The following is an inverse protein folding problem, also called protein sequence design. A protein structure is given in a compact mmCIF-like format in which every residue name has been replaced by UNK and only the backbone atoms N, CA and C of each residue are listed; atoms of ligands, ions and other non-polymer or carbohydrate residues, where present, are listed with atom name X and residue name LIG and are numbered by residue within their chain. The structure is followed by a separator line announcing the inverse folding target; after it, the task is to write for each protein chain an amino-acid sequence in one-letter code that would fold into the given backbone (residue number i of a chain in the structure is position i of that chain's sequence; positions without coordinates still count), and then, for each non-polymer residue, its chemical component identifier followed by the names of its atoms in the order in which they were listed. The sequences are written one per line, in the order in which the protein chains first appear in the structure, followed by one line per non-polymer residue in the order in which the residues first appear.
data_IF_605603079074
#
_entry.id   IF_605603079074
#
_cell.length_a   1.000
_cell.length_b   1.000
_cell.length_c   1.000
_cell.angle_alpha   90.00
_cell.angle_beta   90.00
_cell.angle_gamma   90.00
#
_symmetry.space_group_name_H-M   'P 1'
#
loop_
_entity.id
_entity.type
_entity.pdbx_description
1 polymer ?
#
# COMPACT_ATOMS: atom_id res chain seq x y z
N UNK A 1 -7.09 -7.68 -15.65
CA UNK A 1 -7.82 -8.77 -15.70
C UNK A 1 -7.51 -9.60 -14.38
N UNK A 2 -7.83 -10.01 -13.33
CA UNK A 2 -7.62 -11.25 -12.42
C UNK A 2 -8.59 -11.98 -12.65
N UNK A 3 -8.30 -13.55 -12.53
CA UNK A 3 -9.27 -14.59 -12.18
C UNK A 3 -8.98 -15.23 -10.93
N UNK A 4 -9.81 -15.24 -10.04
CA UNK A 4 -10.05 -16.26 -8.98
C UNK A 4 -11.00 -16.96 -9.20
N UNK A 5 -10.93 -18.91 -9.25
CA UNK A 5 -11.03 -20.16 -9.43
C UNK A 5 -11.77 -20.80 -8.13
N UNK A 6 -13.01 -20.97 -7.50
CA UNK A 6 -13.36 -21.54 -6.13
C UNK A 6 -14.24 -22.44 -6.61
N UNK A 7 -13.75 -23.94 -6.39
CA UNK A 7 -15.53 -24.88 -6.39
C UNK A 7 -16.55 -24.61 -5.31
N UNK A 8 -16.46 -23.48 -4.81
CA UNK A 8 -17.51 -22.72 -4.16
C UNK A 8 -18.38 -21.88 -4.98
N UNK A 9 -18.07 -21.10 -5.65
CA UNK A 9 -18.13 -19.48 -5.81
C UNK A 9 -18.31 -19.27 -7.38
N UNK A 10 -17.41 -20.39 -8.49
CA UNK A 10 -16.95 -20.30 -9.52
C UNK A 10 -15.91 -19.42 -9.59
N UNK A 11 -15.86 -18.90 -11.16
CA UNK A 11 -15.31 -17.82 -11.11
C UNK A 11 -15.69 -16.79 -10.66
N UNK A 12 -14.46 -15.78 -9.81
CA UNK A 12 -14.29 -14.29 -10.07
C UNK A 12 -13.48 -13.82 -10.67
N UNK A 13 -13.85 -12.85 -11.58
CA UNK A 13 -13.40 -11.94 -12.50
C UNK A 13 -13.25 -10.39 -11.78
N UNK A 14 -12.09 -9.82 -11.81
CA UNK A 14 -12.04 -8.75 -11.36
C UNK A 14 -11.17 -7.73 -12.31
N UNK A 15 -12.30 -7.03 -13.20
CA UNK A 15 -11.55 -5.78 -14.24
C UNK A 15 -11.63 -4.47 -13.52
N UNK A 16 -10.27 -3.90 -13.74
CA UNK A 16 -10.27 -2.63 -13.69
C UNK A 16 -10.37 -1.93 -14.94
N UNK A 17 -11.01 -0.49 -15.31
CA UNK A 17 -11.26 0.21 -15.96
C UNK A 17 -11.33 1.37 -15.66
N UNK A 18 -9.89 1.68 -16.20
CA UNK A 18 -9.83 3.62 -15.17
C UNK A 18 -9.71 3.76 -13.92
N UNK A 19 -11.18 4.30 -13.22
CA UNK A 19 -11.15 4.65 -11.88
C UNK A 19 -12.02 3.69 -11.08
N UNK A 20 -12.53 2.75 -12.18
CA UNK A 20 -13.38 1.56 -11.78
C UNK A 20 -12.82 0.11 -11.33
N UNK A 21 -13.36 -0.38 -10.43
CA UNK A 21 -13.23 -2.22 -9.38
C UNK A 21 -14.23 -2.35 -9.89
N UNK A 22 -14.34 -3.34 -10.80
CA UNK A 22 -15.33 -4.22 -11.24
C UNK A 22 -14.76 -5.54 -10.87
N UNK A 23 -16.01 -6.17 -9.82
CA UNK A 23 -15.94 -7.58 -9.47
C UNK A 23 -17.32 -8.09 -9.77
N UNK A 24 -16.55 -9.02 -10.61
CA UNK A 24 -17.45 -9.96 -11.41
C UNK A 24 -17.85 -11.53 -11.10
N UNK A 25 -18.96 -12.18 -10.60
CA UNK A 25 -19.08 -13.58 -10.38
C UNK A 25 -20.08 -14.54 -11.41
N UNK A 26 -19.81 -15.93 -11.45
CA UNK A 26 -20.67 -16.51 -11.87
C UNK A 26 -22.29 -16.81 -11.33
N UNK A 27 -22.20 -16.63 -10.51
CA UNK A 27 -23.65 -16.35 -9.40
C UNK A 27 -24.06 -15.06 -8.99
N UNK A 28 -23.51 -13.95 -10.42
CA UNK A 28 -24.72 -13.01 -10.67
C UNK A 28 -24.31 -12.03 -9.49
N UNK A 29 -23.80 -11.94 -8.96
CA UNK A 29 -22.78 -10.39 -7.76
C UNK A 29 -21.65 -9.91 -9.05
N UNK A 30 -22.11 -8.67 -8.86
CA UNK A 30 -21.97 -8.01 -9.91
C UNK A 30 -21.67 -6.58 -8.56
N UNK A 31 -19.87 -6.30 -8.66
CA UNK A 31 -19.78 -4.91 -7.80
C UNK A 31 -18.90 -4.58 -8.32
N UNK A 32 -19.62 -3.04 -8.42
CA UNK A 32 -18.65 -2.19 -8.91
C UNK A 32 -17.83 -0.56 -7.97
N UNK A 33 -16.87 -0.55 -7.50
CA UNK A 33 -16.51 -0.04 -6.36
C UNK A 33 -15.61 1.31 -7.34
N UNK A 34 -15.93 2.27 -7.33
CA UNK A 34 -15.37 3.82 -7.67
C UNK A 34 -14.12 3.58 -6.88
N UNK A 35 -12.54 4.01 -7.80
CA UNK A 35 -11.62 3.99 -7.21
C UNK A 35 -11.28 5.46 -6.98
N UNK A 36 -11.03 5.91 -5.91
CA UNK A 36 -10.97 7.25 -5.14
C UNK A 36 -9.71 8.00 -5.93
N UNK A 37 -9.60 9.18 -5.87
CA UNK A 37 -8.64 9.98 -7.08
C UNK A 37 -7.43 9.59 -6.38
N UNK A 38 -6.69 9.12 -6.92
CA UNK A 38 -5.02 9.26 -6.72
C UNK A 38 -4.97 10.67 -6.30
N UNK A 39 -4.81 10.32 -4.93
CA UNK A 39 -4.48 11.57 -3.61
C UNK A 39 -3.29 12.03 -4.80
N UNK A 40 -2.95 13.52 -4.84
CA UNK A 40 -1.81 13.77 -5.46
C UNK A 40 -0.48 14.06 -4.56
N UNK A 41 -0.46 13.81 -3.77
CA UNK A 41 0.86 13.65 -2.53
C UNK A 41 0.43 12.05 -2.14
N UNK A 42 1.41 11.14 -3.02
CA UNK A 42 1.50 9.69 -2.40
C UNK A 42 2.13 9.55 -1.44
N UNK A 43 2.37 9.44 -0.05
CA UNK A 43 3.36 9.03 0.88
C UNK A 43 3.63 7.75 0.88
N UNK A 44 4.53 6.93 0.04
CA UNK A 44 4.74 5.99 -0.43
C UNK A 44 5.56 5.03 1.19
N UNK A 45 5.78 5.85 2.20
CA UNK A 45 6.43 4.65 3.53
C UNK A 45 5.19 5.18 4.38
N UNK A 46 4.42 6.37 4.73
CA UNK A 46 3.17 6.05 5.51
C UNK A 46 2.33 5.09 5.94
N UNK A 47 2.39 4.07 5.48
CA UNK A 47 1.28 3.18 5.72
C UNK A 47 2.54 2.04 6.77
N UNK A 48 4.42 2.38 6.15
CA UNK A 48 5.23 0.93 6.82
C UNK A 48 4.82 1.93 8.14
N UNK A 49 5.36 3.62 8.50
CA UNK A 49 5.07 4.35 10.31
C UNK A 49 4.10 3.76 10.49
N UNK A 50 2.87 4.02 10.10
CA UNK A 50 1.69 2.90 10.33
C UNK A 50 1.43 1.83 11.13
N UNK A 51 2.50 0.97 10.41
CA UNK A 51 2.29 -0.25 10.72
C UNK A 51 3.18 -0.36 12.11
N UNK A 52 3.85 0.84 12.40
CA UNK A 52 4.78 0.89 13.90
C UNK A 52 4.46 1.26 14.83
N UNK A 53 3.16 2.13 14.69
CA UNK A 53 2.27 2.81 15.26
C UNK A 53 1.54 2.48 16.14
N UNK A 54 1.77 1.54 17.12
CA UNK A 54 0.77 0.57 18.04
C UNK A 54 0.18 1.05 18.66
N UNK A 55 -0.13 2.87 19.00
CA UNK A 55 -0.71 3.71 19.65
C UNK A 55 -1.61 4.25 18.84
N UNK A 56 -1.46 4.20 17.24
CA UNK A 56 -2.60 4.60 16.65
C UNK A 56 -3.49 3.60 16.21
N UNK A 57 -3.41 2.05 16.85
CA UNK A 57 -3.89 1.06 16.19
C UNK A 57 -5.23 0.77 18.16
N UNK A 58 -6.21 0.30 17.59
CA UNK A 58 -7.71 0.09 18.75
C UNK A 58 -7.31 -1.20 19.08
N UNK A 59 -7.22 -2.33 18.17
CA UNK A 59 -6.81 -3.80 18.12
C UNK A 59 -6.42 -4.35 17.01
N UNK A 60 -5.16 -6.00 17.78
CA UNK A 60 -4.60 -6.39 16.87
C UNK A 60 -5.05 -7.73 16.26
N UNK A 61 -5.06 -8.29 15.71
CA UNK A 61 -5.87 -9.87 15.52
C UNK A 61 -4.53 -10.49 14.92
N UNK A 62 -4.13 -11.48 15.29
CA UNK A 62 -3.10 -12.37 14.36
C UNK A 62 -3.77 -13.54 13.78
N UNK A 63 -3.78 -13.96 12.22
CA UNK A 63 -4.33 -14.66 11.73
C UNK A 63 -3.80 -15.90 11.19
N UNK A 64 -2.43 -16.10 11.60
CA UNK A 64 -1.62 -17.14 11.28
C UNK A 64 -0.41 -16.81 9.99
N UNK A 65 -0.25 -17.92 9.71
CA UNK A 65 1.25 -17.86 8.75
C UNK A 65 0.55 -18.13 7.28
N UNK A 66 0.61 -17.82 6.47
CA UNK A 66 -0.13 -18.00 4.91
C UNK A 66 1.37 -17.79 3.86
N UNK A 67 1.33 -18.98 3.03
CA UNK A 67 2.32 -19.06 1.67
C UNK A 67 1.98 -17.66 1.11
N UNK A 68 2.61 -16.37 0.53
CA UNK A 68 2.13 -15.73 -0.50
C UNK A 68 3.60 -15.50 -1.55
N UNK A 69 2.91 -16.26 -2.28
CA UNK A 69 3.87 -16.35 -3.99
C UNK A 69 5.43 -16.63 -3.51
N UNK A 70 5.37 -17.99 -2.53
CA UNK A 70 6.84 -18.87 -2.42
C UNK A 70 7.11 -18.30 -1.54
N UNK A 71 6.78 -16.62 -0.60
CA UNK A 71 7.08 -15.92 0.71
C UNK A 71 5.91 -16.59 2.12
N UNK A 72 6.49 -17.26 2.99
CA UNK A 72 5.73 -17.13 4.45
C UNK A 72 5.69 -16.14 4.75
N UNK A 73 4.37 -15.33 5.48
CA UNK A 73 3.81 -14.59 5.56
C UNK A 73 3.30 -14.30 6.89
N UNK A 74 3.82 -13.86 8.03
CA UNK A 74 2.78 -13.29 9.32
C UNK A 74 1.68 -12.67 8.90
N UNK A 75 0.14 -12.82 8.70
CA UNK A 75 -0.87 -11.89 8.89
C UNK A 75 -1.16 -11.47 9.91
N UNK A 76 -1.42 -10.04 10.35
CA UNK A 76 -2.00 -9.56 11.37
C UNK A 76 -3.30 -8.46 10.82
N UNK A 77 -4.30 -8.78 11.23
CA UNK A 77 -5.21 -7.70 10.95
C UNK A 77 -5.59 -6.26 12.17
N UNK A 78 -5.15 -5.19 11.51
CA UNK A 78 -5.33 -4.01 12.36
C UNK A 78 -6.61 -3.23 12.37
N UNK A 79 -7.19 -3.11 13.96
CA UNK A 79 -8.39 -1.93 13.78
C UNK A 79 -7.22 -1.35 14.55
N UNK A 80 -7.69 0.45 13.44
CA UNK A 80 -7.16 1.86 13.58
C UNK A 80 -8.54 2.54 15.07
N UNK A 81 -8.03 3.47 15.67
CA UNK A 81 -8.61 4.24 15.90
C UNK A 81 -9.65 4.99 15.63
N UNK A 82 -9.58 5.57 14.37
CA UNK A 82 -10.34 6.25 13.15
C UNK A 82 -11.66 5.20 12.54
N UNK A 83 -11.14 3.84 13.04
CA UNK A 83 -12.41 2.90 13.16
C UNK A 83 -11.58 2.14 11.35
N UNK A 84 -10.81 2.81 10.82
CA UNK A 84 -10.36 1.83 9.70
C UNK A 84 -9.78 0.75 10.09
N UNK A 85 -9.38 -0.37 8.83
CA UNK A 85 -9.07 -1.45 9.28
C UNK A 85 -7.56 -1.89 8.12
N UNK A 86 -6.95 -2.66 8.26
CA UNK A 86 -5.76 -3.09 7.39
C UNK A 86 -5.45 -4.41 7.81
N UNK A 87 -5.19 -5.19 6.73
CA UNK A 87 -4.56 -6.34 7.34
C UNK A 87 -2.67 -6.05 6.51
N UNK A 88 -2.00 -6.07 7.63
CA UNK A 88 -1.15 -6.87 7.50
C UNK A 88 -0.09 -7.73 7.37
N UNK A 89 1.25 -7.92 6.04
CA UNK A 89 1.72 -8.92 6.11
C UNK A 89 2.94 -8.74 6.19
N UNK A 90 3.58 -9.66 7.21
CA UNK A 90 5.04 -9.29 7.54
C UNK A 90 6.39 -10.50 7.59
N UNK A 91 7.08 -10.97 6.86
CA UNK A 91 8.18 -12.10 6.00
C UNK A 91 7.94 -12.73 7.26
N UNK A 92 7.94 -13.92 7.49
CA UNK A 92 8.59 -14.76 8.87
C UNK A 92 10.04 -14.90 8.81
N UNK A 93 11.22 -14.71 7.96
CA UNK A 93 12.42 -14.71 8.25
C UNK A 93 12.82 -13.23 8.38
N UNK A 94 12.59 -12.38 7.90
CA UNK A 94 13.44 -11.12 7.79
C UNK A 94 12.54 -10.49 8.56
N UNK A 95 11.28 -10.21 8.78
CA UNK A 95 10.05 -9.50 9.91
C UNK A 95 10.15 -8.38 9.34
N UNK A 96 10.31 -8.38 7.67
CA UNK A 96 9.55 -6.87 7.12
C UNK A 96 8.35 -6.86 6.94
N UNK A 97 7.94 -5.56 6.32
CA UNK A 97 6.38 -5.82 5.87
C UNK A 97 6.80 -5.84 4.48
N UNK A 98 5.84 -6.88 3.87
CA UNK A 98 5.89 -7.36 2.78
C UNK A 98 4.91 -6.43 2.03
N UNK A 99 3.65 -6.16 2.73
CA UNK A 99 2.09 -5.76 1.80
C UNK A 99 1.44 -5.13 3.05
N UNK A 100 0.51 -3.95 2.93
CA UNK A 100 -0.56 -3.39 3.57
C UNK A 100 -1.80 -3.00 2.73
N UNK A 101 -3.02 -3.74 3.47
CA UNK A 101 -4.02 -3.65 2.41
C UNK A 101 -4.76 -3.17 3.47
N UNK A 102 -5.61 -2.51 2.70
CA UNK A 102 -6.96 -1.66 3.34
C UNK A 102 -8.24 -1.63 2.11
N UNK A 103 -9.25 -1.33 2.88
CA UNK A 103 -10.36 -1.41 1.86
C UNK A 103 -10.02 -1.03 0.35
N UNK A 104 -9.48 0.48 -0.13
CA UNK A 104 -8.95 0.78 -1.12
C UNK A 104 -7.76 0.67 -1.58
N UNK A 105 -6.72 0.42 -0.89
CA UNK A 105 -5.68 0.43 -1.71
C UNK A 105 -5.04 -0.44 -0.95
N UNK A 106 -3.74 -1.55 -1.95
CA UNK A 106 -2.75 -2.22 -1.34
C UNK A 106 -1.13 -1.38 -1.77
N UNK A 107 -0.59 -1.88 -0.68
CA UNK A 107 0.53 -1.42 -0.90
C UNK A 107 1.81 -2.86 -0.72
N UNK A 108 2.61 -2.61 -1.29
CA UNK A 108 3.60 -3.88 -1.52
C UNK A 108 4.87 -3.09 -1.33
N UNK A 109 5.95 -4.16 -0.59
CA UNK A 109 7.29 -3.61 -0.15
C UNK A 109 8.19 -4.56 -0.35
N UNK A 110 9.33 -4.69 -0.79
CA UNK A 110 10.22 -5.17 -1.56
C UNK A 110 11.44 -4.82 -1.52
N UNK A 111 12.78 -5.65 -2.10
CA UNK A 111 14.14 -5.45 -1.80
C UNK A 111 14.39 -4.39 -0.78
N UNK A 112 14.66 -4.77 0.22
CA UNK A 112 14.67 -4.37 1.47
C UNK A 112 16.05 -4.61 1.74
N UNK A 113 16.66 -3.14 1.79
CA UNK A 113 18.68 -2.72 1.98
C UNK A 113 18.54 -2.07 3.20
N UNK A 114 20.02 -2.13 3.76
CA UNK A 114 20.45 -1.80 5.02
C UNK A 114 20.51 0.01 4.47
N UNK A 115 20.23 0.93 5.10
CA UNK A 115 20.75 2.63 5.11
C UNK A 115 20.86 3.22 6.01
N UNK A 116 21.86 3.43 6.25
CA UNK A 116 22.34 3.63 7.71
C UNK A 116 22.29 3.43 9.26
N UNK A 117 22.00 2.05 9.00
CA UNK A 117 21.57 1.03 9.93
C UNK A 117 20.03 0.98 9.88
N UNK A 118 18.97 1.04 9.04
CA UNK A 118 17.63 0.51 8.79
C UNK A 118 17.41 0.16 7.64
N UNK A 119 16.30 -0.81 8.12
CA UNK A 119 16.19 -1.63 6.72
C UNK A 119 15.38 -0.65 5.91
N UNK A 120 15.25 -0.04 4.45
CA UNK A 120 14.48 0.68 3.96
C UNK A 120 13.85 -0.81 2.75
N UNK A 121 12.79 -0.30 2.40
CA UNK A 121 12.46 -1.42 1.24
C UNK A 121 12.30 -0.21 -0.17
N UNK A 122 13.41 -1.21 -1.13
CA UNK A 122 14.24 -0.30 -2.51
C UNK A 122 13.13 -0.80 -3.69
N UNK A 123 11.94 -1.13 -3.35
CA UNK A 123 10.80 -1.63 -4.34
C UNK A 123 9.41 -1.39 -3.48
N UNK A 124 8.89 -0.40 -3.65
CA UNK A 124 7.35 0.07 -3.37
C UNK A 124 6.53 -0.10 -4.58
N UNK A 125 5.37 -1.36 -4.34
CA UNK A 125 4.15 -1.35 -5.14
C UNK A 125 2.94 -0.38 -4.61
N UNK A 126 2.29 0.75 -5.28
CA UNK A 126 1.43 1.11 -5.30
C UNK A 126 0.51 1.41 -6.16
N UNK A 127 -1.29 0.88 -5.28
CA UNK A 127 -2.35 0.75 -5.95
C UNK A 127 -2.83 -0.42 -7.31
N UNK A 128 -2.99 -0.16 -8.15
CA UNK A 128 -3.45 -1.61 -9.26
C UNK A 128 -2.63 -1.37 -9.71
N UNK A 129 -1.19 -1.84 -9.83
CA UNK A 129 -0.09 -2.45 -10.48
C UNK A 129 1.10 -1.07 -10.80
N UNK A 130 1.44 -0.37 -9.83
CA UNK A 130 2.71 0.73 -10.00
C UNK A 130 3.26 0.16 -9.58
N UNK A 131 4.69 0.10 -9.74
CA UNK A 131 5.93 -0.34 -8.74
C UNK A 131 6.77 0.83 -8.88
N UNK A 132 7.58 0.98 -7.39
CA UNK A 132 8.59 2.28 -7.78
C UNK A 132 9.77 1.86 -7.57
N UNK A 133 11.24 1.75 -8.02
CA UNK A 133 11.93 1.31 -8.26
C UNK A 133 13.46 2.07 -7.33
N UNK A 134 13.48 2.19 -6.53
CA UNK A 134 14.82 3.15 -6.01
C UNK A 134 15.38 2.47 -6.13
N UNK A 135 17.01 3.31 -6.64
CA UNK A 135 18.16 3.24 -7.02
C UNK A 135 18.99 3.37 -5.92
N UNK A 136 18.77 4.87 -5.11
CA UNK A 136 19.39 5.23 -4.23
C UNK A 136 18.10 6.07 -3.02
N UNK A 137 18.60 5.35 -2.01
CA UNK A 137 17.85 6.40 -0.38
C UNK A 137 18.44 6.86 0.52
N UNK A 138 18.70 8.07 1.20
CA UNK A 138 19.33 8.61 2.07
C UNK A 138 18.56 9.00 3.02
N UNK A 139 19.11 8.60 4.29
CA UNK A 139 18.81 9.31 5.68
C UNK A 139 19.25 10.50 6.15
N UNK A 140 18.50 11.49 6.74
CA UNK A 140 19.57 12.20 7.68
C UNK A 140 20.41 13.43 6.47
N UNK A 141 19.64 13.30 5.77
CA UNK A 141 20.63 14.32 4.43
C UNK A 141 20.31 15.66 4.98
N UNK A 142 21.69 16.89 4.80
CA UNK A 142 20.98 18.27 5.64
C UNK A 142 20.17 18.99 4.11
N UNK A 143 19.10 18.43 4.00
CA UNK A 143 18.41 19.08 2.91
C UNK A 143 18.08 20.54 3.34
N UNK A 144 18.18 21.79 2.43
CA UNK A 144 17.71 23.25 2.45
C UNK A 144 16.32 23.47 2.90
N UNK A 145 16.20 24.15 3.72
CA UNK A 145 14.58 24.84 3.72
C UNK A 145 14.23 25.30 2.54
N UNK A 146 14.92 25.75 1.54
CA UNK A 146 14.63 25.87 0.51
C UNK A 146 13.64 25.45 -0.46
N UNK A 147 14.38 24.36 -0.47
CA UNK A 147 13.64 22.84 -0.81
C UNK A 147 11.50 22.65 -0.27
N UNK A 148 11.46 22.89 0.84
CA UNK A 148 10.48 23.10 1.39
C UNK A 148 9.45 24.18 0.94
N UNK A 149 10.22 25.31 0.70
CA UNK A 149 9.25 26.63 -0.02
C UNK A 149 8.93 26.80 -0.85
N UNK A 150 7.44 27.14 -1.14
CA UNK A 150 6.49 27.05 -2.33
C UNK A 150 7.31 27.97 -3.39
N UNK A 151 7.68 27.55 -4.58
CA UNK A 151 8.21 28.76 -5.36
C UNK A 151 6.99 29.05 -6.41
N UNK A 152 6.62 30.79 -6.20
CA UNK A 152 5.95 30.81 -7.17
C UNK A 152 6.48 30.97 -8.60
N UNK A 153 5.47 30.39 -9.41
CA UNK A 153 6.00 30.51 -10.74
C UNK A 153 4.87 31.62 -11.16
N UNK A 154 5.33 31.79 -12.85
CA UNK A 154 4.55 33.19 -13.66
C UNK A 154 3.69 33.08 -13.80
N UNK A 155 2.58 31.82 -13.85
CA UNK A 155 1.46 31.81 -13.42
C UNK A 155 0.68 31.31 -12.06
N UNK A 156 1.26 31.72 -10.70
CA UNK A 156 0.56 31.80 -9.74
C UNK A 156 0.02 33.43 -9.35
N UNK A 157 0.40 34.64 -10.31
CA UNK A 157 0.31 35.56 -10.47
C UNK A 157 -1.02 36.15 -10.97
N UNK A 158 -2.48 36.54 -10.39
CA UNK A 158 -3.70 37.01 -11.07
C UNK A 158 -3.28 37.54 -12.43
N UNK A 159 -3.29 37.56 -12.96
CA UNK A 159 -3.33 38.91 -14.34
C UNK A 159 -3.73 40.31 -13.96
N UNK A 160 -2.95 40.78 -14.61
CA UNK A 160 -3.17 42.52 -14.12
C UNK A 160 -4.05 43.04 -15.31
#
# INVERSE_FOLDING_TARGET
MIVLSSPAVGEIRSIFAGREAITQSDYGIDTAVTLPTAASNVDLFDTIFLALDVEAMRSLSYLGIFDRDGRKCHIIEATFKNGKSASLAFDVETKMLVSMADRYSVSGYGDYRKVNGLMMPFRVDVGTGRSLLFDKITLDENLSDDLFKRKENCYDRPAQ
#
